data_IF_735632829602
#
_entry.id   IF_735632829602
#
_cell.length_a   1.000
_cell.length_b   1.000
_cell.length_c   1.000
_cell.angle_alpha   90.00
_cell.angle_beta   90.00
_cell.angle_gamma   90.00
#
_symmetry.space_group_name_H-M   'P 1'
#
loop_
_entity.id
_entity.type
_entity.pdbx_description
1 polymer ?
#
# COMPACT_ATOMS: atom_id res chain seq x y z
N UNK A 1 34.58 9.21 -56.75
CA UNK A 1 34.43 10.29 -56.52
C UNK A 1 32.65 10.38 -55.69
N UNK A 2 33.09 9.64 -54.72
CA UNK A 2 33.12 9.93 -52.99
C UNK A 2 32.39 11.10 -52.99
N UNK A 3 31.64 10.84 -51.53
CA UNK A 3 31.16 11.75 -50.46
C UNK A 3 30.11 12.48 -50.40
N UNK A 4 29.71 12.45 -49.38
CA UNK A 4 28.32 13.13 -48.69
C UNK A 4 27.35 12.90 -48.34
N UNK A 5 27.31 11.80 -47.42
CA UNK A 5 26.45 11.23 -46.31
C UNK A 5 26.56 12.22 -45.21
N UNK A 6 25.83 13.39 -44.60
CA UNK A 6 25.78 13.76 -43.85
C UNK A 6 25.78 13.61 -42.52
N UNK A 7 26.87 14.29 -41.57
CA UNK A 7 27.40 13.45 -40.39
C UNK A 7 26.27 13.56 -39.25
N UNK A 8 25.67 12.63 -38.38
CA UNK A 8 25.54 12.37 -37.22
C UNK A 8 25.28 14.07 -36.55
N UNK A 9 23.91 13.67 -36.32
CA UNK A 9 23.69 14.37 -34.93
C UNK A 9 23.60 13.09 -33.94
N UNK A 10 24.74 13.04 -32.98
CA UNK A 10 24.54 12.55 -32.11
C UNK A 10 23.10 12.61 -31.18
N UNK A 11 22.27 12.19 -30.06
CA UNK A 11 22.95 11.53 -29.23
C UNK A 11 22.03 10.12 -29.41
N UNK A 12 22.05 9.11 -28.53
CA UNK A 12 21.14 8.19 -27.99
C UNK A 12 20.32 8.42 -27.45
N UNK A 13 18.72 8.06 -28.01
CA UNK A 13 17.69 8.18 -26.88
C UNK A 13 18.24 7.51 -25.55
N UNK A 14 19.14 7.87 -25.19
CA UNK A 14 19.29 7.36 -23.67
C UNK A 14 18.06 7.45 -23.09
N UNK A 15 17.75 5.85 -22.50
CA UNK A 15 16.85 5.53 -21.63
C UNK A 15 17.04 6.74 -20.54
N UNK A 16 16.21 7.96 -20.91
CA UNK A 16 15.35 8.68 -19.84
C UNK A 16 14.33 7.83 -19.40
N UNK A 17 13.97 6.65 -18.78
CA UNK A 17 12.88 5.85 -18.54
C UNK A 17 12.62 7.12 -17.53
N UNK A 18 11.02 7.06 -18.21
CA UNK A 18 9.87 8.07 -17.04
C UNK A 18 10.10 7.80 -15.85
N UNK A 19 11.25 8.53 -15.19
CA UNK A 19 11.53 8.39 -13.43
C UNK A 19 10.08 8.66 -13.12
N UNK A 20 9.47 7.96 -12.90
CA UNK A 20 7.89 8.29 -12.16
C UNK A 20 8.29 9.28 -11.08
N UNK A 21 8.53 10.32 -10.67
CA UNK A 21 8.57 10.99 -9.69
C UNK A 21 7.40 11.08 -8.68
N UNK A 22 7.23 10.35 -7.66
CA UNK A 22 6.20 10.58 -6.75
C UNK A 22 5.83 11.80 -6.89
N UNK A 23 4.24 12.02 -6.73
CA UNK A 23 4.08 13.52 -6.18
C UNK A 23 4.26 14.13 -5.07
N UNK A 24 4.69 15.28 -4.30
CA UNK A 24 5.55 15.79 -3.32
C UNK A 24 4.19 15.43 -2.40
N UNK A 25 5.67 15.06 -1.22
CA UNK A 25 4.55 14.12 -0.45
C UNK A 25 4.32 12.51 -0.48
N UNK A 26 4.49 11.86 -1.52
CA UNK A 26 4.69 10.13 -1.38
C UNK A 26 6.28 9.83 -1.59
N UNK A 27 6.42 8.81 -1.16
CA UNK A 27 7.62 8.25 -1.38
C UNK A 27 7.20 6.57 -2.62
N UNK A 28 8.46 7.31 -3.26
CA UNK A 28 8.67 5.73 -4.30
C UNK A 28 9.04 4.40 -3.58
N UNK A 29 8.02 3.45 -4.16
CA UNK A 29 8.33 2.13 -3.65
C UNK A 29 8.17 0.91 -5.43
N UNK A 30 9.12 0.38 -5.88
CA UNK A 30 9.00 0.14 -7.28
C UNK A 30 8.42 0.86 -8.03
N UNK A 31 7.32 0.45 -8.96
CA UNK A 31 6.32 1.30 -9.45
C UNK A 31 5.45 1.88 -9.07
N UNK A 32 5.13 2.29 -7.73
CA UNK A 32 3.96 2.91 -6.84
C UNK A 32 4.45 3.63 -5.78
N UNK A 33 3.63 4.93 -5.83
CA UNK A 33 4.15 6.15 -4.79
C UNK A 33 2.98 5.92 -3.31
N UNK A 34 3.85 5.96 -2.45
CA UNK A 34 2.90 5.39 -1.49
C UNK A 34 3.07 7.28 0.05
N UNK A 35 1.86 7.15 0.06
CA UNK A 35 2.06 7.94 1.93
C UNK A 35 1.69 7.37 2.92
N UNK A 36 3.21 7.18 3.65
CA UNK A 36 2.66 6.94 5.27
C UNK A 36 2.48 7.98 6.43
N UNK A 37 1.96 7.61 7.69
CA UNK A 37 1.78 8.89 8.41
C UNK A 37 3.69 9.47 8.71
N UNK A 38 3.74 10.53 8.83
CA UNK A 38 5.16 11.24 8.72
C UNK A 38 6.00 11.35 9.88
N UNK A 39 5.45 11.39 11.36
CA UNK A 39 6.15 11.15 12.74
C UNK A 39 7.45 10.51 13.18
N UNK A 40 8.30 11.07 12.77
CA UNK A 40 9.72 11.16 12.94
C UNK A 40 10.21 11.41 14.64
N UNK A 41 10.31 9.64 15.09
CA UNK A 41 10.61 9.70 16.41
C UNK A 41 11.71 9.08 16.98
N UNK A 42 12.85 9.24 18.45
CA UNK A 42 13.52 8.84 18.20
C UNK A 42 13.35 7.55 19.16
N UNK A 43 14.40 6.50 19.35
CA UNK A 43 13.60 5.09 19.31
C UNK A 43 12.55 4.83 20.96
N UNK A 44 13.70 5.87 21.34
CA UNK A 44 13.10 6.34 23.40
C UNK A 44 11.14 7.12 23.27
N UNK A 45 11.27 7.63 21.94
CA UNK A 45 10.16 8.19 21.66
C UNK A 45 9.20 7.40 20.96
N UNK A 46 9.07 6.69 20.08
CA UNK A 46 8.89 5.50 19.49
C UNK A 46 8.34 4.39 20.53
N UNK A 47 8.74 4.29 21.43
CA UNK A 47 8.12 3.12 22.23
C UNK A 47 7.32 3.34 23.12
N UNK A 48 7.43 5.21 23.50
CA UNK A 48 5.78 5.54 24.14
C UNK A 48 4.53 5.86 23.05
N UNK A 49 4.94 5.92 21.87
CA UNK A 49 3.77 5.64 21.70
C UNK A 49 2.44 4.71 20.99
N UNK A 50 1.14 4.80 20.87
CA UNK A 50 0.21 3.91 20.88
C UNK A 50 0.69 3.44 19.75
N UNK A 51 0.76 1.90 19.09
CA UNK A 51 1.64 1.21 17.77
C UNK A 51 0.05 1.73 16.75
N UNK A 52 0.73 2.61 15.89
CA UNK A 52 -0.22 3.23 14.60
C UNK A 52 -0.65 1.86 13.81
N UNK A 53 -2.01 1.87 14.09
CA UNK A 53 -2.91 1.01 12.76
C UNK A 53 -3.09 1.62 11.80
N UNK A 54 -3.27 0.86 10.52
CA UNK A 54 -3.25 1.94 9.35
C UNK A 54 -4.34 1.04 8.71
N UNK A 55 -5.58 1.92 8.33
CA UNK A 55 -6.50 1.28 6.78
C UNK A 55 -5.82 1.03 5.56
N UNK A 56 -5.80 0.19 4.85
CA UNK A 56 -5.07 0.16 3.47
C UNK A 56 -6.65 -0.83 2.71
N UNK A 57 -5.84 -0.77 1.63
CA UNK A 57 -7.58 -0.74 0.24
C UNK A 57 -8.09 -1.67 -0.10
N UNK A 58 -8.20 -3.00 1.30
CA UNK A 58 -9.22 -4.18 1.33
C UNK A 58 -10.40 -3.99 1.91
N UNK A 59 -11.22 -4.46 1.58
CA UNK A 59 -12.34 -4.63 2.33
C UNK A 59 -13.83 -5.64 1.83
N UNK A 60 -14.50 -6.28 2.46
CA UNK A 60 -15.20 -7.74 2.54
C UNK A 60 -16.78 -7.00 2.55
N UNK A 61 -17.04 -5.75 2.65
CA UNK A 61 -18.63 -4.84 2.39
C UNK A 61 -19.08 -5.53 1.78
N UNK A 62 -19.03 -5.54 0.39
CA UNK A 62 -19.92 -6.01 -0.70
C UNK A 62 -20.18 -7.61 -0.64
N UNK A 63 -19.47 -8.44 0.05
CA UNK A 63 -19.99 -9.69 0.12
C UNK A 63 -18.92 -10.03 1.20
N UNK A 64 -19.94 -10.63 2.46
CA UNK A 64 -18.98 -11.19 3.60
C UNK A 64 -17.97 -12.66 3.41
N UNK A 65 -17.28 -12.40 3.69
CA UNK A 65 -16.49 -13.25 3.34
C UNK A 65 -15.38 -13.25 2.09
N UNK A 66 -15.53 -12.71 1.13
CA UNK A 66 -15.15 -11.91 -0.07
C UNK A 66 -13.98 -10.91 -0.03
N UNK A 67 -13.03 -10.97 0.55
CA UNK A 67 -12.09 -10.11 0.46
C UNK A 67 -11.62 -9.17 -0.80
N UNK A 68 -11.91 -8.21 -1.37
CA UNK A 68 -11.50 -7.46 -2.13
C UNK A 68 -10.48 -6.37 -2.01
N UNK A 69 -9.55 -5.71 -2.85
CA UNK A 69 -9.07 -4.65 -3.09
C UNK A 69 -9.84 -3.24 -3.96
N UNK A 70 -9.82 -2.73 -3.21
CA UNK A 70 -11.53 -1.38 -3.45
C UNK A 70 -11.07 -0.52 -4.90
N UNK A 71 -9.61 -0.54 -4.72
CA UNK A 71 -9.06 0.17 -6.03
C UNK A 71 -9.33 -0.56 -7.60
N UNK A 72 -9.00 -1.64 -7.47
CA UNK A 72 -8.93 -3.10 -8.83
C UNK A 72 -10.07 -3.52 -8.62
N UNK A 73 -10.65 -3.86 -7.31
CA UNK A 73 -12.27 -5.03 -7.17
C UNK A 73 -11.32 -6.22 -7.84
N UNK A 74 -10.42 -6.41 -7.64
CA UNK A 74 -9.32 -8.04 -7.54
C UNK A 74 -10.15 -8.25 -6.19
N UNK A 75 -9.99 -10.15 -6.38
CA UNK A 75 -10.11 -10.90 -4.80
C UNK A 75 -8.77 -11.02 -4.08
N UNK A 76 -8.69 -10.52 -2.64
CA UNK A 76 -7.44 -11.03 -2.35
C UNK A 76 -7.05 -12.64 -2.02
N UNK A 77 -6.06 -12.69 -1.96
CA UNK A 77 -5.78 -14.31 -2.17
C UNK A 77 -5.50 -15.17 -3.67
N UNK A 78 -6.49 -14.25 -4.65
CA UNK A 78 -6.48 -14.39 -6.11
C UNK A 78 -4.99 -14.77 -6.52
N UNK A 79 -4.26 -14.28 -6.33
CA UNK A 79 -2.86 -14.70 -7.01
C UNK A 79 -1.91 -15.11 -6.26
N UNK A 80 -2.44 -15.70 -5.22
CA UNK A 80 -1.82 -16.99 -3.96
C UNK A 80 -1.30 -15.66 -3.10
N UNK A 81 -1.03 -14.88 -3.52
CA UNK A 81 -0.80 -13.81 -1.87
C UNK A 81 -2.00 -13.54 -0.60
N UNK A 82 -1.51 -13.49 0.62
CA UNK A 82 -2.47 -13.19 1.30
C UNK A 82 -1.39 -13.20 2.23
N UNK A 83 -1.69 -12.13 3.46
CA UNK A 83 -0.78 -11.18 4.42
C UNK A 83 -1.63 -11.49 5.86
N UNK A 84 -2.60 -12.46 5.81
CA UNK A 84 -3.46 -12.48 7.70
C UNK A 84 -2.52 -12.67 8.80
N UNK A 85 -3.60 -11.97 9.77
CA UNK A 85 -2.29 -12.08 11.09
C UNK A 85 -2.90 -13.54 11.49
N UNK A 86 -2.23 -14.09 12.16
CA UNK A 86 -2.62 -15.83 12.96
C UNK A 86 -4.15 -15.74 13.08
N UNK A 87 -5.02 -16.24 12.87
CA UNK A 87 -6.72 -15.85 13.60
C UNK A 87 -7.39 -15.30 12.32
N UNK A 88 -6.91 -14.61 11.62
CA UNK A 88 -7.67 -13.22 10.91
C UNK A 88 -8.18 -13.85 9.29
N UNK A 89 -8.96 -13.35 8.91
CA UNK A 89 -9.64 -12.76 9.28
C UNK A 89 -11.12 -13.53 10.17
N UNK A 90 -11.84 -12.50 11.02
CA UNK A 90 -12.27 -13.34 12.64
C UNK A 90 -13.77 -12.80 12.45
N UNK A 91 -13.95 -11.51 11.52
CA UNK A 91 -15.21 -10.83 11.97
C UNK A 91 -15.46 -9.99 13.17
N UNK A 92 -14.50 -10.32 14.03
CA UNK A 92 -14.48 -9.58 15.38
C UNK A 92 -15.73 -10.19 16.35
N UNK A 93 -14.93 -10.94 17.88
CA UNK A 93 -16.00 -11.87 18.64
C UNK A 93 -17.14 -10.79 18.94
N UNK A 94 -16.82 -9.32 18.85
CA UNK A 94 -18.01 -8.42 20.26
C UNK A 94 -19.05 -8.02 19.26
N UNK A 95 -18.87 -7.53 18.18
CA UNK A 95 -19.59 -7.08 17.43
C UNK A 95 -19.98 -7.49 15.85
N UNK A 96 -19.45 -8.58 15.19
CA UNK A 96 -19.53 -9.48 14.01
C UNK A 96 -20.07 -8.61 12.72
N UNK A 97 -19.10 -7.27 12.93
CA UNK A 97 -19.08 -6.24 11.57
C UNK A 97 -17.98 -5.63 11.64
N UNK A 98 -16.95 -6.36 10.90
CA UNK A 98 -15.46 -6.00 10.92
C UNK A 98 -14.93 -6.46 9.68
N UNK A 99 -15.54 -5.27 8.88
CA UNK A 99 -15.54 -5.40 6.99
C UNK A 99 -14.08 -4.22 6.07
N UNK A 100 -13.27 -3.86 7.17
CA UNK A 100 -11.98 -2.98 6.90
C UNK A 100 -10.96 -3.75 6.96
N UNK A 101 -9.99 -3.75 6.22
CA UNK A 101 -8.61 -4.40 6.17
C UNK A 101 -7.87 -3.25 6.44
N UNK A 102 -7.05 -3.41 7.86
CA UNK A 102 -5.78 -3.09 8.30
C UNK A 102 -4.83 -3.90 8.40
N UNK A 103 -3.57 -2.77 9.20
CA UNK A 103 -1.79 -3.25 9.21
C UNK A 103 -2.34 -3.04 10.50
N UNK A 104 -1.87 -4.18 11.56
CA UNK A 104 -1.73 -3.80 13.39
C UNK A 104 -0.51 -4.49 13.82
N UNK A 105 0.10 -3.58 14.65
CA UNK A 105 1.05 -4.12 15.17
C UNK A 105 1.11 -4.94 16.10
N UNK A 106 -0.46 -5.47 16.85
CA UNK A 106 -0.67 -6.64 17.52
C UNK A 106 -0.23 -8.13 16.36
N UNK A 107 -1.40 -7.91 15.68
CA UNK A 107 -0.76 -8.69 14.60
C UNK A 107 0.59 -8.96 13.51
N UNK A 108 1.55 -8.21 14.41
CA UNK A 108 2.73 -7.78 14.25
C UNK A 108 3.15 -7.66 12.83
N UNK A 109 2.01 -6.59 12.42
CA UNK A 109 2.03 -5.60 11.17
C UNK A 109 1.48 -6.54 9.96
N UNK A 110 0.67 -7.83 10.21
CA UNK A 110 -0.29 -8.52 9.26
C UNK A 110 -1.43 -7.93 9.08
N UNK A 111 -2.20 -8.14 8.29
CA UNK A 111 -3.73 -8.01 7.99
C UNK A 111 -4.48 -8.75 9.25
N UNK A 112 -5.36 -7.66 9.72
CA UNK A 112 -6.64 -7.98 10.21
C UNK A 112 -7.70 -7.22 10.12
N UNK A 113 -8.89 -7.93 10.12
CA UNK A 113 -10.11 -6.82 9.90
C UNK A 113 -10.72 -6.14 11.04
N UNK A 114 -11.04 -5.38 10.70
CA UNK A 114 -11.80 -4.32 12.04
C UNK A 114 -12.83 -3.75 11.64
N UNK A 115 -13.61 -2.87 12.64
CA UNK A 115 -14.55 -1.81 12.15
C UNK A 115 -14.51 -0.79 11.80
N UNK A 116 -15.08 -0.67 10.30
CA UNK A 116 -14.54 0.48 9.15
C UNK A 116 -14.91 1.87 9.83
N UNK A 117 -15.56 2.00 10.83
CA UNK A 117 -15.47 3.29 11.50
C UNK A 117 -14.66 3.78 12.76
N UNK A 118 -14.10 2.75 12.79
CA UNK A 118 -12.54 3.30 13.85
C UNK A 118 -11.63 4.27 13.51
N UNK A 119 -11.38 5.06 14.41
CA UNK A 119 -10.39 6.28 13.79
C UNK A 119 -9.20 5.64 13.65
N UNK A 120 -8.84 5.85 12.71
CA UNK A 120 -6.89 5.12 12.12
C UNK A 120 -5.76 5.55 11.32
N UNK A 121 -4.76 5.87 10.87
CA UNK A 121 -3.92 6.29 9.83
C UNK A 121 -4.53 5.25 8.68
N UNK A 122 -3.70 6.11 7.58
CA UNK A 122 -4.58 5.09 6.75
C UNK A 122 -2.73 5.31 5.42
N UNK A 123 -2.79 4.51 4.87
CA UNK A 123 -1.68 4.42 3.50
C UNK A 123 -2.74 4.50 2.21
N UNK A 124 -2.05 5.25 1.49
CA UNK A 124 -2.72 5.46 -0.19
C UNK A 124 -1.63 5.06 -1.27
N UNK A 125 -1.95 4.22 -1.74
CA UNK A 125 -1.16 4.08 -2.99
C UNK A 125 -1.42 4.55 -4.65
N UNK A 126 -0.61 5.66 -5.15
CA UNK A 126 -0.99 6.12 -6.19
C UNK A 126 0.00 5.30 -7.57
N UNK A 127 -0.46 5.06 -8.63
CA UNK A 127 0.23 4.88 -9.87
C UNK A 127 0.56 6.54 -10.58
#
# INVERSE_FOLDING_TARGET
MSNGVSFLLFILVWATGVIANCPSGYTQHGNSCYVINRVQASWAQATNFDPPRFWVGGSDLLQEGKWTWTKTGSVIGSQGFSHWGPGQPDNGVEHLDEHCLELEAGHHWLWNDDDCEEFKHFICEKE
#
